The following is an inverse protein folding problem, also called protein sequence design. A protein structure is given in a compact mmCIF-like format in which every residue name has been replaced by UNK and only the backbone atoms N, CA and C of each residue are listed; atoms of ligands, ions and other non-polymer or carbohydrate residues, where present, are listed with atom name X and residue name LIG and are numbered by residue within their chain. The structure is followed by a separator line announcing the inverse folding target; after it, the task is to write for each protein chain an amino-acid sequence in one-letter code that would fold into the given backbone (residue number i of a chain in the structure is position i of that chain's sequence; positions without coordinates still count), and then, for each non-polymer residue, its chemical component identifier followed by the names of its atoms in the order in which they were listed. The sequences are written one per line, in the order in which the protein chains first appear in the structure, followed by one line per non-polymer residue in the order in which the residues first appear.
data_IF_014757674398
#
_entry.id   IF_014757674398
#
_cell.length_a   1.000
_cell.length_b   1.000
_cell.length_c   1.000
_cell.angle_alpha   90.00
_cell.angle_beta   90.00
_cell.angle_gamma   90.00
#
_symmetry.space_group_name_H-M   'P 1'
#
loop_
_entity.id
_entity.type
_entity.pdbx_description
1 polymer ?
#
# COMPACT_ATOMS: atom_id res chain seq x y z
N UNK A 1 2.37 4.81 24.28
CA UNK A 1 2.57 5.11 23.20
C UNK A 1 3.83 6.52 23.62
N UNK A 2 4.31 7.07 22.03
CA UNK A 2 5.29 7.81 22.71
C UNK A 2 4.79 8.94 22.25
N UNK A 3 3.86 9.77 21.75
CA UNK A 3 2.73 10.76 21.69
C UNK A 3 1.76 10.74 20.85
N UNK A 4 0.82 11.70 20.61
CA UNK A 4 -0.35 11.53 19.37
C UNK A 4 0.19 12.54 18.35
N UNK A 5 0.23 12.24 17.45
CA UNK A 5 0.25 12.95 16.27
C UNK A 5 -0.36 13.90 15.77
N UNK A 6 -1.65 13.80 16.42
CA UNK A 6 -3.20 14.11 15.84
C UNK A 6 -3.48 15.74 16.55
N UNK A 7 -2.24 15.66 18.05
CA UNK A 7 -2.53 16.90 18.69
C UNK A 7 -0.98 17.80 18.90
N UNK A 8 -1.59 19.35 18.32
CA UNK A 8 -0.22 19.77 17.93
C UNK A 8 0.93 20.36 18.92
N UNK A 9 0.67 20.07 20.68
CA UNK A 9 1.58 19.90 21.47
C UNK A 9 2.53 18.46 21.30
N UNK A 10 1.59 17.53 21.42
CA UNK A 10 2.92 16.31 20.92
C UNK A 10 3.31 16.08 20.03
N UNK A 11 2.69 16.31 18.76
CA UNK A 11 3.17 16.42 17.36
C UNK A 11 4.64 17.25 17.62
N UNK A 12 4.43 18.75 18.04
CA UNK A 12 6.00 19.54 18.40
C UNK A 12 6.92 18.66 19.12
N UNK A 13 6.36 17.94 20.62
CA UNK A 13 7.27 17.60 20.96
C UNK A 13 7.87 16.10 20.40
N UNK A 14 7.30 15.48 19.77
CA UNK A 14 7.54 14.33 18.74
C UNK A 14 8.99 15.12 17.76
N UNK A 15 8.62 15.86 16.98
CA UNK A 15 9.68 16.71 16.00
C UNK A 15 10.99 17.32 16.71
N UNK A 16 10.89 17.48 18.18
CA UNK A 16 11.99 18.01 19.09
C UNK A 16 12.58 16.87 18.71
N UNK A 17 12.00 15.46 19.33
CA UNK A 17 12.44 14.44 19.43
C UNK A 17 13.58 13.76 18.44
N UNK A 18 12.91 13.29 17.08
CA UNK A 18 13.01 13.18 15.95
C UNK A 18 14.70 12.84 15.57
N UNK A 19 15.59 11.94 15.58
CA UNK A 19 16.67 11.67 15.14
C UNK A 19 16.63 12.35 13.83
N UNK A 20 15.90 12.15 12.94
CA UNK A 20 15.69 12.50 11.31
C UNK A 20 16.24 14.19 11.36
N UNK A 21 15.63 14.59 12.37
CA UNK A 21 15.67 16.57 12.33
C UNK A 21 17.06 16.84 13.02
N UNK A 22 18.07 15.82 13.14
CA UNK A 22 19.11 15.91 14.02
C UNK A 22 20.35 15.57 12.73
N UNK A 23 19.98 15.01 11.77
CA UNK A 23 20.89 14.03 11.03
C UNK A 23 22.25 14.61 11.03
N UNK A 24 22.31 16.46 10.51
CA UNK A 24 23.31 17.13 10.38
C UNK A 24 24.55 16.94 11.94
N UNK A 25 23.77 17.00 13.04
CA UNK A 25 24.49 16.75 13.87
C UNK A 25 24.92 15.41 14.44
N UNK A 26 24.86 14.44 13.33
CA UNK A 26 25.25 12.77 13.51
C UNK A 26 27.18 13.17 12.83
N UNK A 27 27.64 12.88 13.82
CA UNK A 27 28.86 12.83 13.30
C UNK A 27 29.88 11.35 13.78
N UNK A 28 29.05 10.75 14.38
CA UNK A 28 29.59 9.22 14.77
C UNK A 28 29.40 8.62 13.50
N UNK A 29 29.87 7.46 12.98
CA UNK A 29 29.34 6.39 11.97
C UNK A 29 28.47 5.65 12.77
N UNK A 30 27.51 5.21 11.61
CA UNK A 30 26.23 4.33 11.84
C UNK A 30 25.61 3.19 10.80
N UNK A 31 25.81 1.83 12.05
CA UNK A 31 25.19 0.54 11.45
C UNK A 31 24.18 0.41 11.35
N UNK A 32 23.29 0.55 10.48
CA UNK A 32 21.47 0.45 11.01
C UNK A 32 21.44 -1.36 10.01
N UNK A 33 20.16 -2.09 10.68
CA UNK A 33 19.83 -2.98 10.43
C UNK A 33 18.47 -2.82 10.60
N UNK A 34 17.70 -3.52 9.48
CA UNK A 34 16.48 -3.68 9.26
C UNK A 34 15.69 -5.26 8.79
N UNK A 35 14.65 -5.23 9.53
CA UNK A 35 13.66 -6.43 8.82
C UNK A 35 12.83 -5.65 7.91
N UNK A 36 12.92 -6.03 6.51
CA UNK A 36 12.16 -5.35 5.45
C UNK A 36 10.49 -5.40 6.18
N UNK A 37 9.72 -6.26 6.49
CA UNK A 37 8.64 -6.41 7.27
C UNK A 37 8.58 -6.39 8.94
N UNK A 38 8.89 -5.44 9.18
CA UNK A 38 8.58 -5.01 10.67
C UNK A 38 7.51 -4.73 11.11
N UNK A 39 6.61 -5.16 11.54
CA UNK A 39 5.54 -4.41 11.27
C UNK A 39 5.38 -3.53 12.82
N UNK A 40 6.25 -2.86 13.72
CA UNK A 40 6.48 -1.95 14.66
C UNK A 40 7.14 -1.00 13.95
N UNK A 41 8.42 -1.01 13.27
CA UNK A 41 9.14 0.42 12.87
C UNK A 41 9.11 0.02 11.25
N UNK A 42 8.77 0.90 10.82
CA UNK A 42 8.43 0.70 9.32
C UNK A 42 9.96 0.73 8.62
N UNK A 43 10.34 -0.26 7.51
CA UNK A 43 11.52 0.00 6.95
C UNK A 43 11.72 2.02 6.64
N UNK A 44 11.32 2.42 6.08
CA UNK A 44 10.87 3.88 5.43
C UNK A 44 11.62 4.43 6.62
N UNK A 45 11.50 4.40 7.98
CA UNK A 45 12.57 5.32 8.77
C UNK A 45 14.07 4.71 8.70
N UNK A 46 14.36 3.72 8.22
CA UNK A 46 15.83 3.10 8.17
C UNK A 46 16.41 3.72 6.83
N UNK A 47 15.83 3.85 5.89
CA UNK A 47 16.03 4.58 4.77
C UNK A 47 15.84 6.03 4.82
N UNK A 48 15.13 6.57 5.72
CA UNK A 48 15.28 8.15 5.62
C UNK A 48 16.82 8.39 6.18
N UNK A 49 17.37 8.05 7.41
CA UNK A 49 18.40 8.32 8.53
C UNK A 49 19.34 7.75 7.53
N UNK A 50 19.42 6.94 6.59
CA UNK A 50 20.48 6.26 5.52
C UNK A 50 20.22 7.29 4.74
N UNK A 51 19.76 7.40 4.23
CA UNK A 51 19.78 8.58 2.69
C UNK A 51 20.35 9.51 3.33
N UNK A 52 19.66 10.30 4.36
CA UNK A 52 20.32 11.67 5.09
C UNK A 52 21.77 11.53 5.18
N UNK A 53 22.30 10.98 5.85
CA UNK A 53 23.53 10.51 6.14
C UNK A 53 24.00 10.44 5.06
N UNK A 54 24.18 9.53 4.22
CA UNK A 54 24.79 9.03 2.96
C UNK A 54 24.63 10.97 2.34
N UNK A 55 24.08 11.39 2.03
CA UNK A 55 23.69 12.87 1.44
C UNK A 55 24.68 13.32 2.09
N UNK A 56 24.66 13.69 3.27
CA UNK A 56 25.81 15.05 3.95
C UNK A 56 27.41 14.35 4.66
N UNK A 57 27.32 13.08 3.16
CA UNK A 57 29.32 12.35 3.19
C UNK A 57 29.43 11.96 4.43
N UNK A 58 28.31 11.59 5.32
CA UNK A 58 28.70 10.63 6.91
C UNK A 58 29.00 9.49 6.55
N UNK A 59 29.67 8.56 7.23
CA UNK A 59 29.86 6.91 7.28
C UNK A 59 28.20 6.48 7.92
N UNK A 60 27.62 5.99 7.10
CA UNK A 60 26.86 4.81 7.27
C UNK A 60 26.79 3.62 6.49
N UNK A 61 26.41 2.72 7.13
CA UNK A 61 26.15 1.20 6.16
C UNK A 61 24.90 0.99 7.02
N UNK A 62 24.57 -0.11 5.78
CA UNK A 62 22.94 -0.64 6.02
C UNK A 62 23.45 -1.98 5.68
N UNK A 63 22.17 -2.81 6.77
CA UNK A 63 21.92 -4.26 5.86
C UNK A 63 20.36 -4.40 6.00
N UNK A 64 19.43 -4.80 5.47
CA UNK A 64 18.23 -5.14 5.08
C UNK A 64 18.10 -6.63 4.90
N UNK A 65 17.08 -7.54 6.06
CA UNK A 65 16.65 -8.49 5.58
C UNK A 65 15.07 -8.58 5.06
N UNK A 66 14.86 -9.09 4.21
CA UNK A 66 13.96 -9.21 3.28
C UNK A 66 12.87 -10.30 3.81
N UNK A 67 13.36 -11.19 4.70
CA UNK A 67 12.69 -12.48 5.06
C UNK A 67 12.37 -11.74 6.67
N UNK A 68 12.71 -10.67 7.31
CA UNK A 68 12.85 -10.78 8.36
C UNK A 68 11.91 -9.62 8.80
N UNK A 69 10.99 -9.80 9.99
CA UNK A 69 10.28 -8.46 11.00
C UNK A 69 11.64 -7.29 11.43
N UNK A 70 10.42 -7.52 12.88
CA UNK A 70 11.22 -7.01 14.00
C UNK A 70 12.45 -6.98 14.95
N UNK A 71 12.78 -8.56 14.72
CA UNK A 71 13.92 -8.74 15.19
C UNK A 71 14.52 -10.14 14.06
N UNK A 72 15.27 -10.47 14.29
CA UNK A 72 16.13 -11.57 13.30
C UNK A 72 15.92 -13.08 13.69
N UNK A 73 14.83 -13.83 12.82
CA UNK A 73 14.60 -15.21 13.76
C UNK A 73 15.36 -16.05 13.14
N UNK A 74 15.89 -16.09 11.52
CA UNK A 74 16.74 -17.04 10.45
C UNK A 74 18.31 -17.12 11.92
N UNK A 75 18.71 -18.34 11.20
CA UNK A 75 19.91 -18.29 12.41
C UNK A 75 21.26 -17.73 11.13
N UNK A 76 21.09 -17.93 9.99
CA UNK A 76 22.22 -17.22 8.91
C UNK A 76 21.71 -15.68 8.99
N UNK A 77 20.92 -15.21 9.03
CA UNK A 77 20.51 -13.25 9.33
C UNK A 77 20.90 -12.85 10.21
N UNK A 78 21.05 -13.71 11.46
CA UNK A 78 21.66 -13.30 12.85
C UNK A 78 22.97 -13.69 12.91
N UNK A 79 23.53 -14.50 12.19
CA UNK A 79 25.05 -14.64 12.26
C UNK A 79 25.72 -13.80 11.08
N UNK A 80 25.38 -13.38 9.88
CA UNK A 80 25.80 -12.17 9.39
C UNK A 80 25.68 -10.87 9.79
N UNK A 81 24.61 -10.28 10.71
CA UNK A 81 24.17 -9.15 11.19
C UNK A 81 25.46 -9.35 12.35
N UNK A 82 25.52 -10.51 13.23
CA UNK A 82 26.46 -10.45 14.23
C UNK A 82 28.15 -10.15 13.65
N UNK A 83 28.40 -10.80 12.66
CA UNK A 83 29.67 -10.74 11.37
C UNK A 83 29.96 -9.26 11.13
N UNK A 84 28.95 -8.73 10.75
CA UNK A 84 28.92 -7.12 10.35
C UNK A 84 29.14 -6.04 11.10
N UNK A 85 28.22 -6.29 12.41
CA UNK A 85 28.69 -5.45 13.53
C UNK A 85 30.27 -5.60 14.05
N UNK A 86 30.71 -6.75 14.13
CA UNK A 86 32.06 -7.12 14.22
C UNK A 86 32.62 -6.11 13.44
N UNK A 87 32.46 -6.45 12.20
CA UNK A 87 33.06 -5.91 11.10
C UNK A 87 33.69 -4.42 11.52
N UNK A 88 32.13 -4.22 11.54
CA UNK A 88 31.65 -2.30 12.07
C UNK A 88 32.68 -1.79 12.64
N UNK A 89 32.56 -2.21 14.22
CA UNK A 89 32.88 -2.21 15.37
C UNK A 89 34.78 -2.37 15.31
N UNK A 90 34.99 -3.18 14.35
CA UNK A 90 36.47 -3.35 14.46
C UNK A 90 37.52 -2.29 13.60
N UNK A 91 35.80 -1.52 12.65
CA UNK A 91 36.79 -0.87 11.42
C UNK A 91 36.73 0.81 12.39
N UNK A 92 36.13 0.88 12.93
CA UNK A 92 35.70 2.52 13.76
C UNK A 92 36.35 2.42 14.93
N UNK A 93 36.32 1.51 16.21
CA UNK A 93 37.15 1.19 17.36
C UNK A 93 38.42 0.53 17.79
N UNK A 94 38.51 0.09 16.21
CA UNK A 94 40.11 -0.87 16.32
C UNK A 94 40.19 -2.12 17.17
N UNK A 95 38.98 -2.97 17.15
CA UNK A 95 38.77 -4.01 17.77
C UNK A 95 39.37 -5.18 17.05
N UNK A 96 39.08 -6.29 17.38
CA UNK A 96 39.72 -7.75 16.96
C UNK A 96 39.06 -8.30 16.28
N UNK A 97 38.33 -8.75 14.83
CA UNK A 97 37.96 -9.27 14.17
C UNK A 97 38.02 -10.76 14.05
N UNK A 98 37.00 -11.83 13.63
CA UNK A 98 37.30 -12.66 13.06
C UNK A 98 37.50 -12.36 11.17
N UNK A 99 38.50 -12.59 10.60
CA UNK A 99 38.64 -12.73 9.26
C UNK A 99 37.95 -14.00 8.67
N UNK A 100 38.14 -14.98 9.40
CA UNK A 100 37.51 -16.11 8.60
C UNK A 100 36.37 -16.19 8.91
N UNK A 101 34.88 -16.19 8.51
CA UNK A 101 33.70 -16.33 8.11
C UNK A 101 33.45 -17.39 7.39
N UNK A 102 32.60 -18.28 8.17
CA UNK A 102 31.71 -19.49 6.65
C UNK A 102 31.35 -19.29 5.60
N UNK A 103 31.57 -19.69 4.52
CA UNK A 103 30.88 -19.36 2.99
C UNK A 103 29.59 -19.13 2.78
N UNK A 104 28.66 -19.77 3.78
CA UNK A 104 27.10 -19.74 3.71
C UNK A 104 26.74 -18.33 4.47
N UNK A 105 27.85 -17.86 5.42
CA UNK A 105 27.40 -16.61 6.45
C UNK A 105 27.64 -15.47 5.72
N UNK A 106 28.91 -15.48 4.34
CA UNK A 106 29.65 -14.43 4.16
C UNK A 106 28.65 -14.19 3.01
N UNK A 107 28.22 -15.10 2.40
CA UNK A 107 26.79 -15.35 1.48
C UNK A 107 25.96 -14.17 1.48
N UNK A 108 25.54 -15.04 3.03
CA UNK A 108 23.82 -14.05 3.10
C UNK A 108 24.12 -13.44 3.80
N UNK A 109 26.09 -12.75 4.08
CA UNK A 109 26.13 -11.12 4.77
C UNK A 109 25.91 -10.23 3.33
N UNK A 110 26.79 -10.47 2.38
CA UNK A 110 26.22 -10.30 0.86
C UNK A 110 25.05 -9.59 0.29
N UNK A 111 24.35 -10.45 0.50
CA UNK A 111 22.56 -10.27 0.23
C UNK A 111 21.95 -9.56 0.81
N UNK A 112 22.25 -9.70 2.85
CA UNK A 112 21.89 -8.53 3.16
C UNK A 112 22.24 -7.28 2.82
N UNK A 113 23.12 -7.11 2.38
CA UNK A 113 24.11 -6.22 2.67
C UNK A 113 23.39 -4.99 1.49
N UNK A 114 23.48 -3.44 1.62
CA UNK A 114 22.23 -2.84 1.17
C UNK A 114 23.23 -1.82 0.64
N UNK A 115 23.55 -1.90 -0.96
CA UNK A 115 24.18 -0.10 -1.55
C UNK A 115 23.69 1.07 -1.15
N UNK A 116 23.96 1.79 -0.45
CA UNK A 116 23.43 2.82 0.11
C UNK A 116 23.47 3.95 -1.08
N UNK A 117 24.09 3.57 -2.47
CA UNK A 117 23.90 4.80 -3.27
C UNK A 117 23.01 5.03 -3.54
N UNK A 118 21.77 3.24 -3.70
CA UNK A 118 20.84 3.21 -4.46
C UNK A 118 19.34 3.35 -3.46
N UNK A 119 19.49 3.59 -2.00
CA UNK A 119 18.50 3.90 -1.29
C UNK A 119 17.95 5.37 -1.47
N UNK A 120 17.16 5.32 -1.27
CA UNK A 120 15.86 6.62 -1.96
C UNK A 120 15.59 6.75 -0.03
N UNK A 121 15.28 7.73 0.26
CA UNK A 121 14.12 7.86 1.22
C UNK A 121 13.21 8.25 0.24
N UNK A 122 12.07 7.92 1.07
CA UNK A 122 10.62 8.21 0.74
C UNK A 122 10.37 9.26 0.70
N UNK A 123 10.05 9.44 -0.78
CA UNK A 123 9.76 11.13 -1.06
C UNK A 123 8.22 11.07 -0.67
N UNK A 124 7.86 11.79 0.40
CA UNK A 124 6.92 12.27 0.90
C UNK A 124 6.34 13.41 -0.03
N UNK A 125 5.11 12.96 -0.12
CA UNK A 125 4.15 13.75 -1.23
C UNK A 125 3.73 15.11 -0.76
N UNK A 126 4.74 15.74 -1.15
CA UNK A 126 3.81 16.96 -0.88
C UNK A 126 2.71 17.61 -0.16
N UNK A 127 2.09 17.14 0.28
CA UNK A 127 0.05 17.57 -0.09
C UNK A 127 -0.53 18.84 0.34
N UNK A 128 -0.37 20.08 -0.51
CA UNK A 128 -1.27 21.37 -0.37
C UNK A 128 -2.91 20.61 -0.21
N UNK A 129 -3.14 21.08 1.38
CA UNK A 129 -4.00 20.48 1.78
C UNK A 129 -5.03 21.69 1.51
N UNK A 130 -4.98 23.11 0.98
CA UNK A 130 -5.91 24.29 0.89
C UNK A 130 -6.95 24.05 -0.04
N UNK A 131 -6.80 22.89 -0.74
CA UNK A 131 -8.27 22.93 -1.84
C UNK A 131 -8.76 21.41 -1.63
N UNK A 132 -8.72 21.16 -0.36
CA UNK A 132 -9.65 19.68 -0.42
C UNK A 132 -11.62 19.56 -0.46
N UNK A 133 -11.57 19.34 -1.45
CA UNK A 133 -13.15 19.03 -1.64
C UNK A 133 -13.57 17.80 -1.07
N UNK A 134 -15.19 18.50 -0.39
CA UNK A 134 -16.01 16.91 0.45
C UNK A 134 -16.00 15.94 -0.38
N UNK A 135 -15.96 14.96 0.11
CA UNK A 135 -16.18 13.74 -0.45
C UNK A 135 -17.43 13.50 -0.94
N UNK A 136 -17.88 13.65 -2.55
CA UNK A 136 -19.54 12.95 -2.59
C UNK A 136 -19.53 12.86 -4.35
N UNK A 137 -19.41 11.00 -4.02
CA UNK A 137 -20.37 10.34 -5.51
C UNK A 137 -21.32 10.98 -6.27
N UNK A 138 -21.16 10.35 -7.97
CA UNK A 138 -22.50 11.11 -8.47
C UNK A 138 -22.51 9.73 -8.77
N UNK A 139 -24.46 8.99 -8.23
CA UNK A 139 -24.84 7.73 -8.70
C UNK A 139 -25.19 7.64 -10.33
N UNK A 140 -25.69 8.99 -10.66
CA UNK A 140 -25.95 9.18 -12.11
C UNK A 140 -24.71 9.04 -13.39
N UNK A 141 -23.66 8.60 -12.93
CA UNK A 141 -22.19 8.74 -13.61
C UNK A 141 -21.99 7.07 -13.34
N UNK A 142 -22.68 6.13 -12.69
CA UNK A 142 -22.24 5.06 -12.31
C UNK A 142 -22.12 4.22 -13.70
N UNK A 143 -21.20 3.11 -14.13
CA UNK A 143 -21.00 2.32 -15.24
C UNK A 143 -22.09 1.02 -14.61
N UNK A 144 -23.14 0.72 -16.12
CA UNK A 144 -23.34 -0.14 -15.66
C UNK A 144 -23.43 -1.49 -16.69
N UNK A 145 -23.12 -2.86 -16.63
CA UNK A 145 -22.54 -3.82 -17.82
C UNK A 145 -21.22 -4.41 -17.22
N UNK A 146 -20.38 -4.65 -18.50
CA UNK A 146 -19.62 -5.70 -18.25
C UNK A 146 -18.21 -5.39 -18.68
N UNK A 147 -17.19 -5.34 -17.60
CA UNK A 147 -15.40 -5.06 -18.08
C UNK A 147 -14.75 -5.83 -17.93
N UNK A 148 -13.90 -6.54 -18.92
CA UNK A 148 -12.95 -7.26 -18.71
C UNK A 148 -11.52 -6.57 -18.49
N UNK A 149 -10.83 -7.01 -17.63
CA UNK A 149 -9.45 -6.64 -17.09
C UNK A 149 -8.46 -7.72 -17.13
N UNK A 150 -7.01 -7.22 -17.73
CA UNK A 150 -5.89 -8.46 -17.27
C UNK A 150 -5.55 -7.86 -16.16
N UNK A 151 -4.72 -8.56 -15.38
CA UNK A 151 -3.38 -8.06 -14.35
C UNK A 151 -2.56 -8.69 -14.19
N UNK A 152 -1.33 -8.13 -14.07
CA UNK A 152 -0.26 -8.20 -14.00
C UNK A 152 0.82 -8.16 -13.04
N UNK A 153 1.38 -8.94 -12.38
CA UNK A 153 2.06 -8.70 -10.99
C UNK A 153 3.33 -9.60 -10.50
N UNK A 154 4.54 -9.45 -10.08
CA UNK A 154 5.28 -10.32 -9.58
C UNK A 154 5.28 -10.71 -8.02
N UNK A 155 4.99 -12.06 -7.11
CA UNK A 155 5.01 -11.91 -5.87
C UNK A 155 6.43 -13.22 -5.97
N UNK A 156 7.38 -12.51 -5.09
CA UNK A 156 8.11 -13.49 -4.55
C UNK A 156 9.10 -14.13 -5.49
N UNK A 157 9.38 -13.42 -6.79
CA UNK A 157 9.87 -13.29 -7.67
C UNK A 157 9.45 -14.32 -9.31
N UNK A 158 8.34 -14.39 -9.08
CA UNK A 158 7.29 -15.30 -9.90
C UNK A 158 6.36 -14.13 -10.76
N UNK A 159 5.86 -14.20 -11.62
CA UNK A 159 5.09 -13.06 -12.92
C UNK A 159 3.73 -13.94 -12.55
N UNK A 160 2.71 -13.18 -12.44
CA UNK A 160 1.56 -13.50 -12.97
C UNK A 160 0.54 -13.01 -13.56
N UNK A 161 0.13 -13.58 -14.48
CA UNK A 161 -1.29 -12.98 -15.42
C UNK A 161 -2.39 -13.36 -15.09
N UNK A 162 -3.73 -12.53 -15.38
CA UNK A 162 -4.98 -12.67 -14.42
C UNK A 162 -5.60 -12.60 -14.85
N UNK A 163 -6.57 -12.87 -15.44
CA UNK A 163 -7.85 -12.36 -16.68
C UNK A 163 -9.34 -12.10 -15.27
N UNK A 164 -9.90 -11.13 -15.50
CA UNK A 164 -10.88 -10.93 -14.37
C UNK A 164 -11.97 -9.86 -15.36
N UNK A 165 -12.57 -10.94 -15.05
CA UNK A 165 -14.22 -10.40 -15.69
C UNK A 165 -15.27 -9.16 -14.41
N UNK A 166 -15.51 -8.69 -14.95
CA UNK A 166 -16.19 -7.59 -13.43
C UNK A 166 -17.98 -7.04 -13.82
N UNK A 167 -18.87 -7.39 -13.35
CA UNK A 167 -20.08 -7.56 -13.82
C UNK A 167 -20.98 -6.33 -12.90
N UNK A 168 -21.20 -5.29 -13.71
CA UNK A 168 -22.03 -4.19 -12.51
C UNK A 168 -23.38 -4.22 -12.97
N UNK A 169 -24.76 -4.38 -11.79
CA UNK A 169 -26.13 -4.37 -12.58
C UNK A 169 -26.53 -3.90 -11.32
N UNK A 170 -28.01 -3.53 -11.12
CA UNK A 170 -28.71 -3.33 -10.06
C UNK A 170 -29.31 -4.86 -9.73
N UNK A 171 -29.35 -4.85 -7.94
CA UNK A 171 -29.50 -6.04 -7.32
C UNK A 171 -30.41 -5.37 -6.56
N UNK A 172 -30.64 -6.64 -5.42
CA UNK A 172 -31.55 -6.23 -4.08
C UNK A 172 -30.61 -7.12 -3.24
N UNK A 173 -30.39 -6.76 -1.63
CA UNK A 173 -30.04 -7.30 -1.10
C UNK A 173 -30.65 -6.78 0.40
N UNK A 174 -31.42 -8.03 1.33
CA UNK A 174 -32.11 -7.61 2.17
C UNK A 174 -33.38 -6.46 2.04
N UNK A 175 -34.43 -6.85 0.83
CA UNK A 175 -35.22 -5.79 0.83
C UNK A 175 -35.11 -4.49 0.21
N UNK A 176 -33.44 -4.45 0.25
CA UNK A 176 -32.79 -3.17 -0.62
C UNK A 176 -32.43 -2.86 -2.11
N UNK A 177 -32.34 -1.97 -2.54
CA UNK A 177 -31.95 -1.70 -3.85
C UNK A 177 -30.42 -1.49 -3.63
N UNK A 178 -29.47 -2.13 -4.15
CA UNK A 178 -27.96 -2.01 -4.41
C UNK A 178 -27.48 -1.58 -5.68
N UNK A 179 -26.58 -1.51 -5.99
CA UNK A 179 -25.60 -1.78 -6.97
C UNK A 179 -24.88 -3.12 -6.62
N UNK A 180 -24.49 -3.98 -7.46
CA UNK A 180 -23.78 -5.28 -7.53
C UNK A 180 -23.17 -5.32 -8.38
N UNK A 181 -21.94 -5.06 -7.85
CA UNK A 181 -20.57 -5.57 -8.56
C UNK A 181 -20.05 -6.59 -8.22
N UNK A 182 -19.53 -7.36 -9.34
CA UNK A 182 -19.18 -8.76 -9.10
C UNK A 182 -17.79 -8.96 -9.77
N UNK A 183 -16.94 -9.56 -9.36
CA UNK A 183 -15.82 -10.21 -10.15
C UNK A 183 -15.52 -11.14 -9.58
N UNK A 184 -14.52 -11.54 -10.89
CA UNK A 184 -14.62 -13.50 -11.29
C UNK A 184 -13.13 -12.53 -12.03
N UNK A 185 -12.23 -13.85 -11.25
CA UNK A 185 -10.82 -13.94 -11.49
C UNK A 185 -10.56 -15.71 -11.89
N UNK A 186 -10.05 -15.73 -13.24
CA UNK A 186 -9.80 -17.12 -13.41
C UNK A 186 -8.47 -17.86 -13.70
N UNK A 187 -8.46 -18.82 -13.27
CA UNK A 187 -6.83 -19.61 -13.06
C UNK A 187 -6.50 -20.00 -11.63
N UNK A 188 -4.85 -19.98 -11.53
CA UNK A 188 -4.45 -20.32 -10.24
C UNK A 188 -5.19 -19.84 -8.85
N UNK A 189 -5.21 -18.53 -9.21
CA UNK A 189 -5.75 -17.35 -8.39
C UNK A 189 -7.17 -16.97 -8.38
N UNK A 190 -7.90 -18.01 -8.59
CA UNK A 190 -9.44 -17.37 -8.85
C UNK A 190 -9.96 -17.26 -7.83
N UNK A 191 -10.56 -16.56 -8.13
CA UNK A 191 -11.41 -15.52 -6.93
C UNK A 191 -13.30 -14.91 -7.69
N UNK A 192 -13.71 -14.97 -6.26
CA UNK A 192 -15.00 -14.59 -6.98
C UNK A 192 -15.29 -13.23 -5.20
N UNK A 193 -15.88 -12.01 -6.27
CA UNK A 193 -15.42 -10.92 -5.15
C UNK A 193 -16.95 -10.19 -5.54
N UNK A 194 -18.00 -9.97 -4.87
CA UNK A 194 -19.10 -9.46 -4.96
C UNK A 194 -19.38 -8.14 -3.41
N UNK A 195 -19.17 -7.24 -4.76
CA UNK A 195 -19.34 -6.15 -3.44
C UNK A 195 -21.03 -5.44 -4.15
N UNK A 196 -21.68 -5.32 -3.17
CA UNK A 196 -23.12 -4.63 -2.94
C UNK A 196 -22.74 -2.43 -2.52
N UNK A 197 -23.41 -1.84 -3.38
CA UNK A 197 -22.86 -0.42 -2.72
C UNK A 197 -24.58 0.17 -2.51
N UNK A 198 -24.44 1.33 -1.67
CA UNK A 198 -25.90 1.70 -1.08
C UNK A 198 -25.92 2.97 -3.23
N UNK A 199 -27.18 2.67 -3.70
CA UNK A 199 -27.39 3.43 -5.14
C UNK A 199 -27.71 4.54 -5.35
N UNK A 200 -27.56 5.65 -4.05
CA UNK A 200 -27.16 6.78 -3.65
C UNK A 200 -26.05 7.49 -3.26
N UNK A 201 -25.29 6.72 -2.89
CA UNK A 201 -24.42 7.02 -1.81
C UNK A 201 -23.07 6.22 -2.59
N UNK A 202 -23.05 6.03 -3.01
CA UNK A 202 -22.44 4.40 -3.46
C UNK A 202 -21.29 3.81 -1.83
N UNK A 203 -21.54 3.77 -1.08
CA UNK A 203 -20.99 3.39 -0.34
C UNK A 203 -20.78 1.84 -0.10
N UNK A 204 -20.23 1.23 0.19
CA UNK A 204 -20.52 -0.44 0.93
C UNK A 204 -21.44 -0.02 1.31
N UNK A 205 -22.19 -1.53 1.32
CA UNK A 205 -23.78 -2.27 2.01
C UNK A 205 -22.49 -3.38 3.01
N UNK A 206 -22.09 -4.82 1.58
CA UNK A 206 -21.48 -5.67 1.98
C UNK A 206 -20.11 -5.34 0.80
N UNK A 207 -19.42 -6.34 1.54
CA UNK A 207 -18.62 -7.54 0.40
C UNK A 207 -18.67 -8.73 1.18
N UNK A 208 -18.52 -9.65 -0.17
CA UNK A 208 -18.10 -11.00 -0.17
C UNK A 208 -16.88 -11.72 -1.04
N UNK A 209 -16.02 -11.73 -0.16
CA UNK A 209 -14.85 -12.54 -1.33
C UNK A 209 -14.51 -13.94 -0.94
N UNK A 210 -14.50 -15.12 -1.91
CA UNK A 210 -13.82 -16.18 -1.80
C UNK A 210 -12.57 -16.46 -2.59
N UNK A 211 -11.69 -17.15 -2.50
CA UNK A 211 -10.41 -17.16 -2.93
C UNK A 211 -9.89 -18.22 -2.20
N UNK A 212 -9.98 -19.15 -3.06
CA UNK A 212 -9.66 -21.12 -2.78
C UNK A 212 -9.92 -21.20 -1.29
N UNK A 213 -9.35 -21.77 0.03
CA UNK A 213 -9.95 -22.27 1.04
C UNK A 213 -10.47 -20.80 2.06
N UNK A 214 -10.23 -19.74 1.64
CA UNK A 214 -10.50 -18.53 1.92
C UNK A 214 -11.82 -17.67 2.08
N UNK A 215 -12.58 -16.86 2.79
CA UNK A 215 -13.72 -16.10 2.27
C UNK A 215 -13.59 -15.40 3.46
N UNK A 216 -14.33 -13.88 3.21
CA UNK A 216 -14.32 -12.64 3.62
C UNK A 216 -15.98 -12.09 3.43
N UNK A 217 -16.18 -12.15 4.92
CA UNK A 217 -17.96 -11.49 4.35
C UNK A 217 -17.92 -10.29 5.40
N UNK A 218 -18.05 -9.46 4.79
CA UNK A 218 -17.94 -7.82 5.79
C UNK A 218 -19.90 -7.09 5.46
N UNK A 219 -20.12 -6.35 6.08
CA UNK A 219 -21.31 -5.81 6.29
C UNK A 219 -20.55 -4.17 6.54
N UNK A 220 -21.20 -3.11 6.40
CA UNK A 220 -20.47 -1.92 6.39
C UNK A 220 -21.55 -0.96 6.90
N UNK A 221 -21.76 -0.51 8.03
CA UNK A 221 -23.07 0.35 8.75
C UNK A 221 -22.37 1.60 8.98
N UNK A 222 -22.54 3.00 9.08
CA UNK A 222 -22.42 4.16 8.79
C UNK A 222 -21.36 4.57 9.88
N UNK A 223 -21.22 3.79 10.90
CA UNK A 223 -20.12 4.10 12.46
C UNK A 223 -19.80 2.29 12.50
N UNK A 224 -19.71 1.44 12.30
CA UNK A 224 -18.66 0.04 12.11
C UNK A 224 -19.05 -1.11 10.81
N UNK A 225 -17.72 -1.33 10.60
CA UNK A 225 -17.53 -2.47 9.66
C UNK A 225 -17.94 -4.23 10.39
N UNK A 226 -18.56 -5.32 10.15
CA UNK A 226 -18.87 -6.13 11.18
C UNK A 226 -18.59 -7.13 9.97
N UNK A 227 -18.20 -8.56 10.50
CA UNK A 227 -17.84 -9.74 9.74
C UNK A 227 -17.49 -10.64 9.77
N UNK A 228 -16.88 -11.43 8.95
CA UNK A 228 -16.06 -13.00 9.40
C UNK A 228 -14.90 -13.15 8.54
N UNK A 229 -13.75 -13.34 8.80
CA UNK A 229 -12.66 -13.88 7.72
C UNK A 229 -12.39 -15.23 8.21
N UNK A 230 -12.58 -16.08 6.85
CA UNK A 230 -12.52 -17.48 7.22
C UNK A 230 -10.75 -18.43 6.37
N UNK A 231 -10.31 -18.50 6.86
CA UNK A 231 -9.09 -19.69 6.64
C UNK A 231 -8.85 -20.65 6.68
N UNK A 232 -9.17 -21.78 5.68
CA UNK A 232 -9.09 -22.94 6.40
C UNK A 232 -10.20 -23.05 7.50
N UNK A 233 -9.58 -23.44 8.35
CA UNK A 233 -10.40 -24.10 9.08
C UNK A 233 -10.33 -22.84 10.81
N UNK A 234 -9.77 -21.89 10.20
CA UNK A 234 -10.04 -20.63 11.14
C UNK A 234 -11.05 -19.92 10.85
N UNK A 235 -11.08 -19.40 11.39
CA UNK A 235 -12.07 -18.42 11.50
C UNK A 235 -11.96 -16.73 12.52
N UNK A 236 -12.21 -16.07 11.81
CA UNK A 236 -11.80 -14.56 12.95
C UNK A 236 -13.14 -13.67 12.43
N UNK A 237 -14.21 -13.35 13.82
CA UNK A 237 -14.85 -12.30 13.78
C UNK A 237 -14.13 -11.01 13.51
N UNK A 238 -14.91 -10.18 12.49
CA UNK A 238 -14.44 -8.72 12.41
C UNK A 238 -15.77 -7.49 13.15
N UNK A 239 -15.14 -6.66 14.03
CA UNK A 239 -15.89 -5.93 14.51
C UNK A 239 -15.27 -4.61 15.08
N UNK A 240 -15.00 -3.53 13.62
CA UNK A 240 -14.57 -2.91 14.06
C UNK A 240 -15.58 -1.08 14.05
N UNK A 241 -15.11 -0.46 15.07
CA UNK A 241 -16.00 0.95 14.86
C UNK A 241 -15.35 1.97 13.71
N UNK A 242 -15.70 2.37 13.05
CA UNK A 242 -15.28 3.88 11.96
C UNK A 242 -16.14 5.03 12.42
N UNK A 243 -15.00 6.08 12.24
CA UNK A 243 -16.14 7.43 13.10
C UNK A 243 -16.44 8.08 11.24
N UNK A 244 -16.26 7.69 10.22
CA UNK A 244 -16.43 8.05 8.74
C UNK A 244 -16.82 6.21 8.02
N UNK A 245 -17.54 7.06 6.85
CA UNK A 245 -17.72 5.94 6.34
C UNK A 245 -16.56 5.74 5.38
N UNK A 246 -16.46 4.29 4.92
CA UNK A 246 -15.46 3.67 4.38
C UNK A 246 -15.52 2.92 3.06
N UNK A 247 -14.62 3.08 2.24
CA UNK A 247 -14.72 2.19 1.19
C UNK A 247 -14.23 1.00 1.36
N UNK A 248 -14.44 -0.29 0.69
CA UNK A 248 -13.89 -1.55 0.77
C UNK A 248 -12.08 -1.91 0.57
N UNK A 249 -11.58 -0.94 -0.28
CA UNK A 249 -10.70 -1.04 -0.96
C UNK A 249 -10.92 -2.30 -2.16
N UNK A 250 -10.15 -2.26 -3.32
CA UNK A 250 -10.35 -3.07 -4.58
C UNK A 250 -11.58 -2.92 -5.33
N UNK A 251 -12.13 -3.74 -5.71
CA UNK A 251 -13.62 -4.05 -7.00
C UNK A 251 -14.06 -2.97 -6.27
N UNK A 252 -14.63 -1.91 -7.51
CA UNK A 252 -15.96 -0.92 -7.34
C UNK A 252 -14.93 0.44 -6.31
N UNK A 253 -14.45 0.16 -5.66
CA UNK A 253 -13.64 1.53 -5.31
C UNK A 253 -13.21 2.62 -6.12
N UNK A 254 -12.25 1.73 -7.66
CA UNK A 254 -12.80 2.38 -8.39
C UNK A 254 -13.71 3.08 -9.64
N UNK A 255 -14.72 2.22 -9.43
CA UNK A 255 -16.03 2.54 -10.01
C UNK A 255 -16.56 3.99 -9.22
N UNK A 256 -16.73 4.01 -8.00
CA UNK A 256 -16.91 4.76 -6.95
C UNK A 256 -16.32 6.10 -7.39
N UNK A 257 -14.59 5.87 -7.53
CA UNK A 257 -13.94 7.13 -7.91
C UNK A 257 -14.01 8.03 -9.32
N UNK A 258 -14.58 7.17 -10.20
CA UNK A 258 -15.01 7.18 -11.82
C UNK A 258 -16.19 8.38 -11.75
N UNK A 259 -16.93 8.31 -10.36
CA UNK A 259 -18.13 9.01 -10.46
C UNK A 259 -17.87 10.28 -10.08
N UNK A 260 -16.73 10.92 -9.60
CA UNK A 260 -16.25 12.08 -8.96
C UNK A 260 -15.70 13.07 -10.14
N UNK A 261 -15.68 14.67 -9.87
CA UNK A 261 -15.10 15.66 -10.69
C UNK A 261 -13.82 15.57 -11.26
N UNK A 262 -12.93 14.59 -11.59
CA UNK A 262 -12.07 13.56 -11.93
C UNK A 262 -11.48 15.20 -12.77
N UNK A 263 -11.86 16.63 -12.60
CA UNK A 263 -11.22 17.83 -13.39
C UNK A 263 -9.63 17.64 -12.50
N UNK A 264 -8.54 18.17 -13.08
CA UNK A 264 -6.84 18.20 -13.19
C UNK A 264 -7.11 19.50 -11.62
N UNK A 265 -6.66 18.76 -10.58
CA UNK A 265 -6.14 19.89 -9.79
C UNK A 265 -7.22 19.00 -8.90
N UNK A 266 -8.34 18.10 -9.11
CA UNK A 266 -9.11 17.89 -8.13
C UNK A 266 -8.79 17.20 -6.99
N UNK A 267 -8.58 17.41 -5.63
CA UNK A 267 -8.18 16.75 -4.25
C UNK A 267 -9.91 16.62 -3.66
N UNK A 268 -9.68 14.79 -2.86
CA UNK A 268 -10.57 14.50 -1.53
C UNK A 268 -10.01 13.82 -0.91
N UNK A 269 -10.57 13.54 0.35
CA UNK A 269 -10.18 12.67 1.26
C UNK A 269 -11.17 11.68 1.16
N UNK A 270 -10.75 10.23 1.00
CA UNK A 270 -11.41 9.33 1.31
C UNK A 270 -11.18 7.87 2.02
N UNK A 271 -11.99 6.83 3.04
CA UNK A 271 -11.26 6.16 3.92
C UNK A 271 -11.49 4.86 3.16
N UNK A 272 -10.32 3.99 3.26
CA UNK A 272 -10.92 3.08 3.24
C UNK A 272 -10.65 1.41 4.17
N UNK A 273 -11.46 1.03 4.24
CA UNK A 273 -11.60 0.04 5.51
C UNK A 273 -10.54 -1.39 4.95
N UNK A 274 -9.22 -1.47 6.06
CA UNK A 274 -8.29 -2.91 5.62
C UNK A 274 -8.95 -3.88 6.64
N UNK A 275 -9.11 -4.62 5.62
CA UNK A 275 -9.72 -6.14 6.57
C UNK A 275 -8.85 -6.73 7.53
N UNK A 276 -7.71 -6.39 6.57
CA UNK A 276 -6.20 -7.20 7.32
C UNK A 276 -5.64 -6.67 8.61
N UNK A 277 -5.81 -5.48 8.88
CA UNK A 277 -5.88 -4.74 10.19
C UNK A 277 -7.04 -4.16 11.10
N UNK A 278 -8.00 -4.49 10.46
CA UNK A 278 -9.69 -3.91 10.74
C UNK A 278 -9.64 -2.52 10.80
N UNK A 279 -9.22 -1.87 10.27
CA UNK A 279 -8.64 -0.16 10.87
C UNK A 279 -9.19 0.18 9.58
N UNK A 280 -9.47 1.30 9.44
CA UNK A 280 -10.08 2.35 8.46
C UNK A 280 -8.80 3.07 7.93
N UNK A 281 -7.98 3.36 6.66
CA UNK A 281 -7.22 4.06 6.29
C UNK A 281 -7.50 4.91 5.52
N UNK A 282 -7.02 6.40 5.95
CA UNK A 282 -7.30 7.63 5.10
C UNK A 282 -6.39 7.83 4.21
N UNK A 283 -6.86 8.44 3.17
CA UNK A 283 -6.38 8.13 1.39
C UNK A 283 -7.08 9.46 1.15
N UNK A 284 -5.79 10.41 0.36
CA UNK A 284 -5.71 11.40 0.16
C UNK A 284 -5.85 11.03 -1.84
N UNK A 285 -7.56 11.18 -2.53
CA UNK A 285 -7.04 11.31 -3.84
C UNK A 285 -6.88 12.82 -4.69
N UNK A 286 -5.93 12.66 -5.81
CA UNK A 286 -5.11 14.02 -6.11
C UNK A 286 -5.84 13.46 -7.87
N UNK A 287 -6.40 14.58 -8.34
CA UNK A 287 -6.18 14.18 -9.79
C UNK A 287 -4.98 15.26 -10.58
N UNK A 288 -4.03 14.10 -10.95
CA UNK A 288 -2.33 15.16 -10.93
C UNK A 288 -2.59 15.80 -12.42
N UNK A 289 -2.79 15.55 -13.73
CA UNK A 289 -2.44 15.65 -15.11
C UNK A 289 -3.85 15.21 -16.11
N UNK A 290 -3.16 15.17 -17.25
CA UNK A 290 -4.18 14.84 -18.31
C UNK A 290 -2.85 13.97 -18.97
N UNK A 291 -2.77 12.77 -19.01
CA UNK A 291 -1.63 12.26 -19.91
C UNK A 291 -2.14 10.95 -20.91
N UNK A 292 -1.65 11.22 -21.58
CA UNK A 292 -1.83 9.95 -22.99
C UNK A 292 -1.07 8.26 -22.77
N UNK A 293 -2.00 7.69 -22.72
CA UNK A 293 -1.48 5.79 -22.18
C UNK A 293 -2.03 5.31 -23.16
N UNK A 294 -0.94 4.27 -23.54
CA UNK A 294 -1.25 3.19 -24.46
C UNK A 294 -2.15 1.69 -23.79
N UNK A 295 -3.14 1.36 -24.17
CA UNK A 295 -4.16 0.47 -23.47
C UNK A 295 -4.48 -0.43 -24.72
N UNK A 296 -3.85 -1.86 -24.53
CA UNK A 296 -3.86 -2.96 -25.75
C UNK A 296 -3.29 -2.08 -27.17
N UNK A 297 -4.42 -1.95 -28.28
CA UNK A 297 -3.48 -1.23 -29.19
C UNK A 297 -3.97 0.33 -29.78
N UNK A 298 -4.99 0.85 -28.25
CA UNK A 298 -5.21 2.09 -28.71
C UNK A 298 -4.51 3.04 -27.94
N UNK A 299 -4.54 4.39 -28.17
CA UNK A 299 -4.35 5.39 -27.76
C UNK A 299 -5.45 6.56 -27.00
N UNK A 300 -4.76 6.29 -25.89
CA UNK A 300 -6.42 7.60 -24.65
C UNK A 300 -5.94 8.32 -24.34
N UNK A 301 -6.76 9.45 -24.03
CA UNK A 301 -6.35 10.51 -22.98
C UNK A 301 -7.14 10.27 -21.78
N UNK A 302 -6.20 10.38 -20.98
CA UNK A 302 -6.80 9.74 -19.46
C UNK A 302 -6.70 11.07 -18.67
N UNK A 303 -6.88 10.91 -17.17
CA UNK A 303 -7.12 11.46 -16.11
C UNK A 303 -6.21 10.80 -15.29
N UNK A 304 -5.08 10.85 -14.91
CA UNK A 304 -3.93 10.73 -13.98
C UNK A 304 -4.76 10.95 -12.37
N UNK A 305 -4.83 9.93 -11.76
CA UNK A 305 -5.43 9.94 -10.30
C UNK A 305 -4.85 9.38 -9.39
N UNK A 306 -4.08 9.78 -8.48
CA UNK A 306 -3.25 9.06 -7.02
C UNK A 306 -4.20 8.92 -5.95
N UNK A 307 -4.33 7.75 -5.28
CA UNK A 307 -4.41 7.80 -4.25
C UNK A 307 -3.21 7.63 -3.30
N UNK A 308 -3.22 8.59 -2.48
CA UNK A 308 -2.14 8.54 -1.89
C UNK A 308 -2.49 8.21 -0.02
N UNK A 309 -1.50 7.28 0.79
CA UNK A 309 -1.70 6.88 1.71
C UNK A 309 -0.97 7.95 2.65
N UNK A 310 -2.24 8.66 3.58
CA UNK A 310 -2.09 10.01 4.24
C UNK A 310 -0.47 9.33 5.52
N UNK A 311 -1.12 8.02 5.82
CA UNK A 311 -0.20 8.00 6.75
C UNK A 311 1.53 8.25 6.42
N UNK A 312 1.29 6.86 5.82
CA UNK A 312 3.00 6.60 4.75
C UNK A 312 3.34 8.10 3.88
N UNK A 313 2.28 8.81 3.68
CA UNK A 313 2.69 9.99 2.56
C UNK A 313 3.14 9.28 0.94
N UNK A 314 2.61 8.46 0.53
CA UNK A 314 2.80 7.51 -0.53
C UNK A 314 1.87 7.00 -1.42
N UNK A 315 2.41 7.78 -2.80
CA UNK A 315 0.98 6.67 -3.69
C UNK A 315 0.97 5.54 -3.67
N UNK A 316 -0.08 5.01 -3.19
CA UNK A 316 -0.66 3.54 -2.82
C UNK A 316 -1.12 2.85 -4.40
N UNK A 317 -1.83 4.21 -5.13
CA UNK A 317 -2.72 3.91 -6.46
C UNK A 317 -2.27 4.75 -6.92
N UNK A 318 -1.92 4.37 -8.40
CA UNK A 318 -2.38 5.19 -9.40
C UNK A 318 -3.37 4.93 -10.78
N UNK A 319 -4.77 5.73 -11.23
CA UNK A 319 -5.57 5.44 -11.80
C UNK A 319 -5.62 5.91 -13.48
N UNK A 320 -6.15 5.39 -14.25
CA UNK A 320 -5.90 6.50 -15.76
C UNK A 320 -7.50 6.13 -15.50
N UNK A 321 -8.29 7.25 -15.94
CA UNK A 321 -9.60 7.05 -15.98
C UNK A 321 -9.85 8.04 -17.60
N UNK A 322 -10.21 7.70 -18.56
CA UNK A 322 -10.82 7.79 -20.13
C UNK A 322 -11.43 9.25 -20.01
N UNK A 323 -10.88 10.18 -20.45
CA UNK A 323 -11.58 11.57 -20.01
C UNK A 323 -13.19 11.67 -20.35
N UNK A 324 -13.30 11.29 -21.26
CA UNK A 324 -15.07 11.00 -21.78
C UNK A 324 -16.10 10.65 -21.47
N UNK A 325 -15.85 9.35 -20.82
CA UNK A 325 -16.70 8.14 -19.88
C UNK A 325 -16.21 8.32 -18.98
N UNK A 326 -15.27 8.39 -18.38
CA UNK A 326 -14.49 8.40 -16.89
C UNK A 326 -14.21 7.06 -16.68
N UNK A 327 -14.17 6.08 -18.08
CA UNK A 327 -14.10 4.67 -17.80
C UNK A 327 -12.36 4.23 -17.72
N UNK A 328 -12.53 3.41 -16.02
CA UNK A 328 -11.04 2.94 -15.66
C UNK A 328 -10.12 2.58 -16.70
N UNK A 329 -9.18 2.57 -17.61
CA UNK A 329 -8.40 1.99 -18.33
C UNK A 329 -7.41 1.07 -17.71
N UNK A 330 -6.68 1.35 -16.58
CA UNK A 330 -5.63 1.34 -16.42
C UNK A 330 -5.86 1.61 -14.87
N UNK A 331 -4.57 0.84 -13.80
CA UNK A 331 -4.75 0.69 -12.41
C UNK A 331 -3.54 0.32 -12.03
N UNK A 332 -2.75 0.87 -11.38
CA UNK A 332 -1.40 0.24 -10.79
C UNK A 332 -1.63 0.38 -9.36
N UNK A 333 -1.32 -0.42 -8.98
CA UNK A 333 -0.93 -0.72 -7.17
C UNK A 333 0.42 -0.77 -6.44
N UNK A 334 0.67 -0.25 -5.49
CA UNK A 334 2.09 -0.57 -4.82
C UNK A 334 1.85 -1.88 -4.20
N UNK A 335 2.69 -2.62 -4.57
CA UNK A 335 2.99 -3.93 -3.43
C UNK A 335 3.99 -3.64 -2.49
N UNK A 336 3.05 -4.31 -1.08
CA UNK A 336 3.66 -4.31 -0.13
C UNK A 336 5.36 -4.66 -0.35
N UNK A 337 6.05 -4.80 0.66
CA UNK A 337 7.29 -5.29 0.70
C UNK A 337 7.35 -6.70 1.01
N UNK A 338 6.32 -6.88 1.83
CA UNK A 338 6.27 -8.55 2.16
C UNK A 338 5.81 -9.03 0.95
N UNK A 339 5.24 -8.64 -0.15
CA UNK A 339 4.42 -9.12 -1.47
C UNK A 339 5.92 -9.54 -2.61
N UNK A 340 7.18 -9.09 -2.18
CA UNK A 340 8.32 -8.70 -2.92
C UNK A 340 8.35 -7.57 -3.47
N UNK A 341 7.72 -6.47 -3.20
CA UNK A 341 6.96 -5.18 -3.60
C UNK A 341 7.14 -5.25 -5.01
N UNK A 342 6.86 -3.96 -6.11
CA UNK A 342 6.56 -3.68 -7.22
C UNK A 342 5.75 -3.31 -7.27
N UNK A 343 4.50 -3.51 -8.57
CA UNK A 343 3.73 -3.17 -8.40
C UNK A 343 2.55 -4.26 -9.26
N UNK A 344 1.12 -4.25 -9.39
CA UNK A 344 0.23 -4.75 -9.64
C UNK A 344 -0.35 -3.93 -10.59
N UNK A 345 -0.52 -4.03 -11.80
CA UNK A 345 -0.95 -3.77 -12.97
C UNK A 345 -2.47 -4.28 -13.27
N UNK A 346 -3.12 -3.72 -13.23
CA UNK A 346 -4.53 -3.51 -13.67
C UNK A 346 -4.84 -3.27 -15.25
N UNK A 347 -5.21 -3.85 -16.46
CA UNK A 347 -5.65 -3.14 -17.66
C UNK A 347 -6.90 -3.35 -18.14
N UNK A 348 -7.58 -2.69 -18.76
CA UNK A 348 -8.44 -3.20 -19.31
C UNK A 348 -8.58 -3.69 -20.80
N UNK A 349 -9.14 -4.44 -20.82
CA UNK A 349 -8.96 -5.21 -22.50
C UNK A 349 -9.87 -5.46 -23.70
N UNK A 350 -10.00 -5.34 -24.73
CA UNK A 350 -10.54 -4.93 -25.96
C UNK A 350 -12.07 -5.25 -26.02
#
# INVERSE_FOLDING_TARGET
RVGDKDNPEERKMLEEQSPLNYATEIKAPLYVVQGANDPRVKKAESDQIVAALRDLGRDVEYMLAMDEGHGYLNELNRLAMFTAMEKFFAKHLKGRVQEDVREEIQKKLDELTVDISKVEAPKKVEVDKSEIHQLKFNPDKMFFGELNYQSDFELMGQKYHLEINRKVEKGNFDGKDVIRIIEQTEGIMSAFDTLDLDPKTLFPIRRYLVQGQGSISLNFEKDKVTGTIKFGPQEMPINSSISEPVLSGGAGTELAISTLPLNVGYKTELNEFDFMTGQAKKFLLEVKEKEKIKVGDKEFETYKVNLIDQENNEIKQTLWYEIKEQKLLKAQTKLPPQAGGGYLVYELMD
#
